data_IF_419188459158
#
_entry.id   IF_419188459158
#
_cell.length_a   1.000
_cell.length_b   1.000
_cell.length_c   1.000
_cell.angle_alpha   90.00
_cell.angle_beta   90.00
_cell.angle_gamma   90.00
#
_symmetry.space_group_name_H-M   'P 1'
#
loop_
_entity.id
_entity.type
_entity.pdbx_description
1 polymer ?
#
# COMPACT_ATOMS: atom_id res chain seq x y z
N UNK A 1 -31.80 3.76 0.64
CA UNK A 1 -31.93 3.31 -0.64
C UNK A 1 -32.81 2.34 -1.84
N UNK A 2 -33.36 1.34 -0.82
CA UNK A 2 -34.26 0.31 -1.92
C UNK A 2 -35.85 0.99 -1.56
N UNK A 3 -35.65 2.13 -1.50
CA UNK A 3 -37.04 2.95 -1.20
C UNK A 3 -36.97 4.00 -2.06
N UNK A 4 -38.00 4.65 -2.45
CA UNK A 4 -37.76 5.61 -3.58
C UNK A 4 -37.14 6.97 -3.04
N UNK A 5 -37.62 7.31 -2.10
CA UNK A 5 -37.76 8.59 -0.86
C UNK A 5 -36.21 8.49 -0.74
N UNK A 6 -35.13 7.46 -0.32
CA UNK A 6 -34.23 7.57 -0.06
C UNK A 6 -33.14 7.44 -1.27
N UNK A 7 -33.62 7.35 -1.92
CA UNK A 7 -32.72 7.98 -3.43
C UNK A 7 -33.16 9.31 -3.98
N UNK A 8 -34.15 9.78 -3.47
CA UNK A 8 -34.10 10.95 -3.57
C UNK A 8 -33.61 11.66 -2.86
N UNK A 9 -33.30 11.45 -1.29
CA UNK A 9 -32.39 12.16 -0.65
C UNK A 9 -30.84 12.06 -1.41
N UNK A 10 -30.42 11.22 -1.82
CA UNK A 10 -29.17 11.32 -2.30
C UNK A 10 -29.22 12.05 -3.58
N UNK A 11 -29.91 12.40 -4.40
CA UNK A 11 -29.75 13.22 -5.62
C UNK A 11 -29.80 14.85 -5.10
N UNK A 12 -30.44 14.62 -4.32
CA UNK A 12 -30.62 16.15 -3.44
C UNK A 12 -29.61 16.61 -2.83
N UNK A 13 -28.66 15.54 -2.33
CA UNK A 13 -27.09 15.79 -2.02
C UNK A 13 -26.31 15.90 -2.92
N UNK A 14 -26.51 15.42 -3.92
CA UNK A 14 -25.44 15.35 -5.15
C UNK A 14 -25.25 16.58 -6.18
N UNK A 15 -26.36 17.04 -5.73
CA UNK A 15 -26.67 18.76 -6.46
C UNK A 15 -25.66 19.79 -6.02
N UNK A 16 -25.11 19.29 -4.67
CA UNK A 16 -23.95 20.27 -3.59
C UNK A 16 -22.93 19.52 -3.30
N UNK A 17 -22.84 18.08 -4.27
CA UNK A 17 -21.79 17.49 -3.95
C UNK A 17 -20.42 17.65 -4.83
N UNK A 18 -19.30 17.54 -4.60
CA UNK A 18 -17.88 17.26 -5.13
C UNK A 18 -17.46 16.33 -6.01
N UNK A 19 -17.87 15.27 -4.81
CA UNK A 19 -17.27 13.61 -5.11
C UNK A 19 -18.41 12.88 -5.20
N UNK A 20 -18.19 11.94 -5.73
CA UNK A 20 -19.64 10.72 -5.63
C UNK A 20 -18.41 9.33 -5.46
N UNK A 21 -18.12 8.73 -4.43
CA UNK A 21 -17.47 7.68 -4.67
C UNK A 21 -18.37 6.62 -3.71
N UNK A 22 -18.32 5.39 -5.12
CA UNK A 22 -18.91 4.03 -4.58
C UNK A 22 -18.03 3.01 -5.13
N UNK A 23 -18.18 1.75 -4.28
CA UNK A 23 -17.30 0.45 -4.79
C UNK A 23 -19.09 -1.04 -4.93
N UNK A 24 -19.91 -0.60 -5.44
CA UNK A 24 -20.64 -1.76 -5.52
C UNK A 24 -19.96 -2.56 -7.11
N UNK A 25 -20.73 -3.83 -6.63
CA UNK A 25 -20.40 -4.57 -8.14
C UNK A 25 -21.64 -3.70 -9.30
N UNK A 26 -20.47 -4.11 -10.45
CA UNK A 26 -21.23 -3.59 -11.67
C UNK A 26 -23.03 -3.62 -11.82
N UNK A 27 -23.60 -2.51 -12.35
CA UNK A 27 -25.25 -2.99 -12.08
C UNK A 27 -26.07 -2.29 -11.10
N UNK A 28 -25.47 -2.23 -9.52
CA UNK A 28 -25.61 -1.90 -8.77
C UNK A 28 -26.20 -0.61 -8.37
N UNK A 29 -25.59 0.37 -8.99
CA UNK A 29 -25.62 1.94 -8.67
C UNK A 29 -26.76 2.00 -9.56
N UNK A 30 -26.59 1.93 -11.34
CA UNK A 30 -27.45 1.43 -11.64
C UNK A 30 -29.16 1.15 -11.64
N UNK A 31 -29.10 -0.22 -10.84
CA UNK A 31 -30.61 -0.27 -10.34
C UNK A 31 -30.83 0.40 -8.68
N UNK A 32 -29.79 1.40 -8.31
CA UNK A 32 -30.35 2.40 -7.67
C UNK A 32 -30.50 3.81 -8.24
N UNK A 33 -30.52 3.70 -9.24
CA UNK A 33 -30.60 5.32 -10.02
C UNK A 33 -29.42 6.14 -9.96
N UNK A 34 -28.33 5.74 -9.04
CA UNK A 34 -27.40 6.20 -8.86
C UNK A 34 -26.09 6.10 -10.07
N UNK A 35 -26.24 5.81 -11.21
CA UNK A 35 -25.25 5.95 -12.23
C UNK A 35 -24.86 7.13 -12.40
N UNK A 36 -23.26 7.05 -12.72
CA UNK A 36 -22.87 8.35 -13.90
C UNK A 36 -23.65 8.89 -14.38
N UNK A 37 -24.63 8.16 -15.34
CA UNK A 37 -25.23 9.52 -16.20
C UNK A 37 -26.19 9.90 -15.74
N UNK A 38 -26.90 9.33 -14.95
CA UNK A 38 -28.24 9.83 -13.98
C UNK A 38 -27.52 11.27 -13.41
N UNK A 39 -26.52 10.95 -12.29
CA UNK A 39 -25.87 12.15 -11.05
C UNK A 39 -25.20 12.99 -12.27
N UNK A 40 -24.64 12.75 -13.43
CA UNK A 40 -23.96 13.76 -13.88
C UNK A 40 -25.59 14.82 -14.37
N UNK A 41 -26.51 14.32 -15.01
CA UNK A 41 -27.88 15.07 -15.07
C UNK A 41 -28.60 16.00 -14.32
N UNK A 42 -27.91 15.47 -12.61
CA UNK A 42 -28.05 16.67 -11.49
C UNK A 42 -26.79 17.66 -11.87
N UNK A 43 -25.82 17.21 -11.48
CA UNK A 43 -24.39 17.87 -11.26
C UNK A 43 -23.23 17.87 -12.34
N UNK A 44 -23.47 18.18 -13.37
CA UNK A 44 -22.09 18.38 -14.15
C UNK A 44 -21.22 18.58 -13.95
N UNK A 45 -20.94 18.94 -12.77
CA UNK A 45 -19.53 18.97 -11.93
C UNK A 45 -18.96 18.12 -11.66
N UNK A 46 -20.35 16.87 -11.32
CA UNK A 46 -19.69 15.69 -9.91
C UNK A 46 -18.38 14.95 -10.54
N UNK A 47 -17.40 14.85 -9.56
CA UNK A 47 -16.39 13.71 -10.11
C UNK A 47 -17.32 12.24 -9.46
N UNK A 48 -17.52 11.24 -10.13
CA UNK A 48 -17.84 9.86 -10.09
C UNK A 48 -16.48 8.95 -10.18
N UNK A 49 -16.36 8.87 -8.77
CA UNK A 49 -15.35 7.68 -8.58
C UNK A 49 -16.21 6.49 -8.34
N UNK A 50 -15.31 5.23 -9.08
CA UNK A 50 -15.57 3.77 -9.16
C UNK A 50 -14.61 2.94 -8.87
N UNK A 51 -14.99 2.23 -7.56
CA UNK A 51 -14.03 0.89 -7.45
C UNK A 51 -14.59 -0.27 -7.80
N UNK A 52 -13.30 -0.88 -8.47
CA UNK A 52 -14.17 -2.74 -8.81
C UNK A 52 -12.88 -3.39 -8.78
N UNK A 53 -13.41 -4.86 -8.93
CA UNK A 53 -12.62 -5.49 -8.66
C UNK A 53 -11.49 -5.69 -9.69
N UNK A 54 -12.26 -6.13 -11.10
CA UNK A 54 -11.40 -6.26 -12.57
C UNK A 54 -11.23 -4.76 -13.85
N UNK A 55 -11.98 -3.91 -13.22
CA UNK A 55 -12.26 -2.64 -13.77
C UNK A 55 -13.87 -2.76 -14.09
N UNK A 56 -13.79 -1.65 -15.28
CA UNK A 56 -15.25 -1.57 -15.79
C UNK A 56 -15.73 -2.09 -17.36
N UNK A 57 -14.49 -2.39 -17.84
CA UNK A 57 -14.34 -3.22 -19.16
C UNK A 57 -13.98 -5.04 -18.78
N UNK A 58 -14.31 -5.34 -20.52
CA UNK A 58 -13.83 -7.06 -20.42
C UNK A 58 -14.94 -8.28 -19.84
N UNK A 59 -14.60 -9.12 -20.13
CA UNK A 59 -15.74 -10.15 -19.47
C UNK A 59 -15.96 -10.23 -17.74
N UNK A 60 -15.44 -10.05 -16.79
CA UNK A 60 -15.07 -10.04 -16.02
C UNK A 60 -15.24 -8.89 -15.20
N UNK A 61 -16.20 -7.52 -15.83
CA UNK A 61 -16.25 -6.48 -15.02
C UNK A 61 -17.36 -6.23 -14.27
N UNK A 62 -18.44 -8.09 -14.55
CA UNK A 62 -19.28 -7.93 -13.64
C UNK A 62 -19.67 -8.96 -12.03
N UNK A 63 -17.77 -9.45 -11.93
CA UNK A 63 -17.41 -10.79 -11.28
C UNK A 63 -17.16 -10.05 -10.09
N UNK A 64 -17.66 -10.62 -8.97
CA UNK A 64 -16.83 -10.55 -7.00
C UNK A 64 -15.82 -10.26 -7.50
N UNK A 65 -15.04 -9.47 -6.97
CA UNK A 65 -13.45 -9.61 -6.47
C UNK A 65 -12.96 -9.18 -4.63
N UNK A 66 -12.61 -9.34 -4.16
CA UNK A 66 -12.09 -9.11 -2.95
C UNK A 66 -10.13 -9.01 -3.15
N UNK A 67 -9.43 -8.43 -2.35
CA UNK A 67 -7.80 -8.00 -1.90
C UNK A 67 -7.34 -9.39 -2.45
N UNK A 68 -7.34 -10.61 -1.98
CA UNK A 68 -6.49 -11.89 -2.34
C UNK A 68 -6.71 -12.32 -3.77
N UNK A 69 -8.10 -11.98 -4.25
CA UNK A 69 -8.52 -12.35 -5.72
C UNK A 69 -7.77 -11.60 -6.58
N UNK A 70 -7.79 -10.46 -6.43
CA UNK A 70 -6.82 -9.04 -7.36
C UNK A 70 -5.53 -9.43 -7.31
N UNK A 71 -5.14 -9.59 -5.83
CA UNK A 71 -3.44 -10.52 -5.89
C UNK A 71 -3.11 -11.77 -6.77
N UNK A 72 -3.97 -12.46 -6.71
CA UNK A 72 -3.58 -13.64 -7.48
C UNK A 72 -3.72 -13.36 -8.97
N UNK A 73 -4.97 -12.21 -9.12
CA UNK A 73 -5.39 -12.29 -10.97
C UNK A 73 -3.86 -11.58 -11.35
N UNK A 74 -3.41 -10.14 -10.62
CA UNK A 74 -2.56 -9.69 -11.37
C UNK A 74 -1.24 -10.18 -11.42
N UNK A 75 -0.94 -11.35 -11.04
CA UNK A 75 0.64 -11.88 -10.75
C UNK A 75 1.67 -11.64 -9.31
N UNK A 76 0.90 -10.47 -8.65
CA UNK A 76 1.00 -10.27 -7.28
C UNK A 76 1.99 -11.64 -6.64
N UNK A 77 0.70 -12.57 -6.39
CA UNK A 77 1.20 -13.43 -5.06
C UNK A 77 2.58 -14.40 -6.32
N UNK A 78 3.07 -14.22 -7.15
CA UNK A 78 4.33 -15.16 -7.96
C UNK A 78 5.41 -13.88 -7.43
N UNK A 79 5.01 -12.43 -7.68
CA UNK A 79 6.28 -11.76 -7.70
C UNK A 79 6.73 -11.91 -6.22
N UNK A 80 5.73 -12.22 -5.49
CA UNK A 80 5.99 -12.01 -3.65
C UNK A 80 6.56 -13.38 -2.95
N UNK A 81 7.92 -13.45 -3.48
CA UNK A 81 8.40 -14.22 -2.27
C UNK A 81 9.28 -15.10 -3.49
N UNK A 82 10.69 -16.24 -2.60
CA UNK A 82 11.17 -16.69 -3.70
C UNK A 82 10.31 -17.98 -5.06
N UNK A 83 11.51 -17.89 -6.22
CA UNK A 83 11.24 -18.79 -6.94
C UNK A 83 10.99 -20.52 -6.20
N UNK A 84 10.48 -20.84 -6.85
CA UNK A 84 9.80 -22.86 -6.41
C UNK A 84 9.46 -22.71 -5.23
N UNK A 85 8.69 -21.56 -3.95
CA UNK A 85 7.54 -21.29 -2.86
C UNK A 85 6.65 -21.56 -3.46
N UNK A 86 5.44 -21.26 -3.29
CA UNK A 86 3.75 -21.47 -3.05
C UNK A 86 3.68 -20.26 -2.84
N UNK A 87 2.68 -19.91 -3.94
CA UNK A 87 2.88 -18.48 -4.32
C UNK A 87 1.96 -17.85 -3.05
N UNK A 88 1.91 -16.73 -2.41
CA UNK A 88 0.95 -16.47 -1.17
C UNK A 88 1.40 -15.28 -1.38
N UNK A 89 -0.24 -14.20 -1.01
CA UNK A 89 -0.55 -13.43 -0.77
C UNK A 89 0.24 -12.48 0.14
N UNK A 90 0.56 -10.87 -0.54
CA UNK A 90 0.67 -10.12 0.61
C UNK A 90 -0.20 -9.90 1.37
N UNK A 91 0.09 -9.84 3.10
CA UNK A 91 -0.81 -9.34 4.08
C UNK A 91 -1.23 -8.62 4.20
N UNK A 92 -1.60 -7.65 4.64
CA UNK A 92 -2.34 -6.38 5.06
C UNK A 92 -3.07 -5.83 3.69
N UNK A 93 -3.97 -6.31 3.15
CA UNK A 93 -4.96 -5.87 2.20
C UNK A 93 -4.05 -5.28 1.16
N UNK A 94 -2.89 -5.25 0.57
CA UNK A 94 -2.30 -3.96 -0.46
C UNK A 94 -3.21 -3.76 -1.37
N UNK A 95 -3.85 -4.42 -2.39
CA UNK A 95 -5.01 -4.34 -3.31
C UNK A 95 -5.89 -3.72 -2.94
N UNK A 96 -6.62 -3.92 -1.89
CA UNK A 96 -7.59 -2.67 -1.50
C UNK A 96 -6.85 -1.69 -0.83
N UNK A 97 -5.86 -1.32 -0.38
CA UNK A 97 -5.07 -0.16 -0.34
C UNK A 97 -4.50 0.51 -1.35
N UNK A 98 -3.94 -0.14 -2.03
CA UNK A 98 -3.44 0.20 -3.30
C UNK A 98 -4.78 0.99 -4.93
N UNK A 99 -5.58 -0.11 -4.47
CA UNK A 99 -7.05 0.37 -4.66
C UNK A 99 -7.47 1.59 -4.94
N UNK A 100 -7.46 1.86 -3.15
CA UNK A 100 -8.15 3.12 -2.39
C UNK A 100 -7.19 4.38 -2.53
N UNK A 101 -5.72 4.14 -2.69
CA UNK A 101 -4.81 5.16 -3.11
C UNK A 101 -5.22 5.61 -4.33
N UNK A 102 -4.83 4.69 -5.45
CA UNK A 102 -4.55 5.42 -7.00
C UNK A 102 -6.36 5.78 -7.04
N UNK A 103 -7.55 5.22 -6.54
CA UNK A 103 -8.93 6.08 -6.65
C UNK A 103 -8.46 7.46 -6.47
N UNK A 104 -8.22 7.74 -4.97
CA UNK A 104 -7.77 8.71 -4.60
C UNK A 104 -7.14 9.79 -5.23
N UNK A 105 -6.04 9.12 -5.54
CA UNK A 105 -5.16 10.02 -6.80
C UNK A 105 -6.00 10.44 -8.10
N UNK A 106 -6.51 9.56 -8.73
CA UNK A 106 -7.80 9.69 -9.79
C UNK A 106 -8.58 11.02 -9.16
N UNK A 107 -9.25 10.89 -7.98
CA UNK A 107 -10.06 11.94 -7.71
C UNK A 107 -9.43 13.40 -7.77
N UNK A 108 -8.26 13.04 -6.95
CA UNK A 108 -7.29 14.54 -6.77
C UNK A 108 -7.58 14.99 -8.40
N UNK A 109 -6.92 14.41 -8.87
CA UNK A 109 -6.38 14.93 -10.59
C UNK A 109 -7.28 15.17 -10.89
N UNK A 110 -8.45 14.65 -11.23
CA UNK A 110 -10.17 15.02 -11.49
C UNK A 110 -10.95 16.22 -11.03
N UNK A 111 -10.36 16.56 -9.68
CA UNK A 111 -10.82 18.02 -9.32
C UNK A 111 -10.27 18.85 -9.60
N UNK A 112 -8.66 19.18 -9.42
CA UNK A 112 -7.62 19.66 -10.22
C UNK A 112 -8.40 19.83 -12.15
N UNK A 113 -8.55 18.92 -12.62
CA UNK A 113 -8.95 19.32 -14.10
C UNK A 113 -10.42 20.27 -14.15
N UNK A 114 -11.10 19.60 -13.26
CA UNK A 114 -11.98 20.64 -13.02
C UNK A 114 -12.02 21.81 -12.41
N UNK A 115 -11.16 22.22 -11.93
CA UNK A 115 -10.92 23.89 -11.55
C UNK A 115 -10.00 24.15 -12.63
N UNK A 116 -9.68 23.96 -13.57
CA UNK A 116 -8.67 24.21 -14.57
C UNK A 116 -9.93 24.45 -15.91
N UNK A 117 -10.60 23.20 -16.04
CA UNK A 117 -11.58 23.23 -17.11
C UNK A 117 -13.36 23.41 -16.97
N UNK A 118 -13.67 23.38 -15.84
CA UNK A 118 -15.04 23.54 -15.49
C UNK A 118 -15.59 22.13 -15.49
N UNK A 119 -15.20 20.96 -15.73
CA UNK A 119 -15.77 19.85 -16.20
C UNK A 119 -16.03 18.76 -14.76
N UNK A 120 -17.16 18.32 -14.56
CA UNK A 120 -16.87 16.56 -14.01
C UNK A 120 -16.53 15.69 -14.95
N UNK A 121 -16.33 14.15 -14.16
CA UNK A 121 -15.63 13.36 -14.73
C UNK A 121 -16.12 11.88 -13.97
N UNK A 122 -15.89 10.84 -15.06
CA UNK A 122 -16.18 9.76 -14.33
C UNK A 122 -14.30 8.95 -13.88
N UNK A 123 -14.64 8.73 -13.09
CA UNK A 123 -12.91 8.33 -12.85
C UNK A 123 -12.87 7.10 -12.15
N UNK A 124 -12.30 5.72 -12.42
CA UNK A 124 -12.84 4.15 -12.32
C UNK A 124 -11.14 3.86 -11.86
N UNK A 125 -11.15 2.93 -10.68
CA UNK A 125 -9.90 2.51 -10.58
C UNK A 125 -10.71 0.32 -10.09
N UNK A 126 -9.81 -0.05 -10.48
CA UNK A 126 -9.37 -1.54 -9.76
C UNK A 126 -8.88 -2.17 -9.48
N UNK A 127 -8.99 -3.15 -8.22
CA UNK A 127 -7.48 -4.34 -7.59
C UNK A 127 -6.81 -4.82 -8.65
N UNK A 128 -7.06 -5.18 -9.80
CA UNK A 128 -6.45 -6.16 -10.55
C UNK A 128 -5.35 -4.36 -10.95
N UNK A 129 -6.07 -3.62 -12.09
CA UNK A 129 -5.48 -2.48 -12.23
C UNK A 129 -4.35 -1.85 -11.63
N UNK A 130 -5.26 -1.35 -10.00
CA UNK A 130 -4.07 -1.22 -9.10
C UNK A 130 -2.77 -2.19 -8.88
N UNK A 131 -2.85 -3.37 -8.54
CA UNK A 131 -2.20 -4.15 -8.20
C UNK A 131 -1.23 -4.42 -9.04
N UNK A 132 -1.48 -4.55 -10.55
CA UNK A 132 -0.45 -4.40 -11.76
C UNK A 132 0.12 -3.23 -11.15
N UNK A 133 0.09 -2.20 -11.67
CA UNK A 133 0.52 -0.83 -11.66
C UNK A 133 1.42 -0.91 -10.03
N UNK A 134 1.27 -1.20 -9.32
CA UNK A 134 1.91 -1.76 -7.84
C UNK A 134 3.12 -2.31 -8.06
N UNK A 135 3.48 -3.10 -9.70
CA UNK A 135 4.05 -4.09 -9.96
C UNK A 135 4.91 -3.88 -10.82
N UNK A 136 4.90 -2.49 -11.31
CA UNK A 136 5.32 -1.62 -12.70
C UNK A 136 6.91 -2.15 -13.28
N UNK A 137 7.52 -1.96 -12.30
CA UNK A 137 9.12 -2.77 -12.40
C UNK A 137 9.09 -4.28 -13.06
N UNK A 138 8.36 -4.46 -11.86
CA UNK A 138 8.31 -6.58 -12.10
C UNK A 138 7.58 -7.04 -13.49
N UNK A 139 6.66 -6.31 -13.91
CA UNK A 139 5.39 -6.20 -14.92
C UNK A 139 6.40 -6.20 -16.10
N UNK A 140 7.65 -4.77 -16.00
CA UNK A 140 7.80 -4.51 -17.26
C UNK A 140 8.69 -5.76 -17.28
N UNK A 141 9.37 -5.63 -16.78
CA UNK A 141 10.95 -6.77 -16.54
C UNK A 141 10.49 -8.09 -17.22
N UNK A 142 9.39 -9.05 -16.55
CA UNK A 142 8.98 -9.95 -16.95
C UNK A 142 8.23 -9.90 -18.31
N UNK A 143 7.59 -8.95 -18.77
CA UNK A 143 7.21 -8.92 -20.41
C UNK A 143 8.29 -8.42 -21.02
N UNK A 144 9.36 -7.99 -20.84
CA UNK A 144 10.68 -7.69 -21.77
C UNK A 144 11.45 -9.14 -21.48
N UNK A 145 11.31 -9.81 -20.58
CA UNK A 145 12.61 -11.31 -20.23
C UNK A 145 11.48 -12.37 -20.96
N UNK A 146 10.42 -11.96 -21.31
CA UNK A 146 9.61 -12.96 -21.48
C UNK A 146 9.04 -14.38 -20.58
N UNK A 147 9.08 -13.77 -18.92
CA UNK A 147 8.91 -14.33 -18.12
C UNK A 147 9.95 -15.47 -17.70
N UNK A 148 11.31 -15.33 -18.67
CA UNK A 148 12.63 -16.37 -18.42
C UNK A 148 12.76 -16.08 -16.74
N UNK A 149 13.18 -17.55 -16.27
CA UNK A 149 13.59 -17.43 -14.61
C UNK A 149 14.59 -16.68 -14.37
N UNK A 150 14.83 -15.82 -13.16
CA UNK A 150 15.60 -14.90 -12.90
C UNK A 150 17.39 -15.24 -13.30
N UNK A 151 17.14 -17.09 -13.02
CA UNK A 151 18.44 -17.82 -13.24
C UNK A 151 18.98 -17.45 -15.00
N UNK A 152 17.82 -17.20 -16.07
CA UNK A 152 18.62 -17.35 -17.22
C UNK A 152 19.27 -15.74 -17.56
N UNK A 153 18.40 -15.01 -16.89
CA UNK A 153 18.98 -13.36 -17.27
C UNK A 153 19.71 -12.71 -16.12
N UNK A 154 19.98 -13.60 -14.99
CA UNK A 154 20.86 -13.18 -14.22
C UNK A 154 20.29 -12.18 -13.37
N UNK A 155 18.89 -12.24 -12.86
CA UNK A 155 17.92 -11.52 -12.05
C UNK A 155 17.65 -11.88 -10.79
N UNK A 156 17.85 -10.72 -9.95
CA UNK A 156 17.33 -11.26 -8.82
C UNK A 156 16.26 -11.08 -7.70
N UNK A 157 15.47 -10.78 -8.14
CA UNK A 157 14.23 -10.45 -7.76
C UNK A 157 13.14 -11.35 -7.05
N UNK A 158 13.73 -12.54 -7.31
CA UNK A 158 12.85 -13.63 -6.27
C UNK A 158 14.01 -14.62 -5.92
N UNK A 159 15.21 -14.24 -6.14
CA UNK A 159 15.82 -16.03 -5.50
C UNK A 159 15.39 -16.01 -4.01
N UNK A 160 15.34 -17.33 -3.68
CA UNK A 160 15.48 -17.37 -1.87
C UNK A 160 16.91 -16.77 -1.86
N UNK A 161 16.69 -16.52 -0.16
CA UNK A 161 17.50 -15.47 0.61
C UNK A 161 19.28 -16.35 0.71
N UNK A 162 18.85 -17.37 1.05
CA UNK A 162 20.24 -18.30 0.68
C UNK A 162 20.89 -18.10 -1.36
N UNK A 163 20.59 -17.98 -1.93
CA UNK A 163 20.46 -18.14 -3.37
C UNK A 163 20.73 -16.86 -4.26
N UNK A 164 20.33 -15.42 -2.82
CA UNK A 164 20.37 -13.59 -3.43
C UNK A 164 21.69 -13.79 -4.23
N UNK A 165 22.00 -13.09 -5.33
CA UNK A 165 22.78 -12.95 -6.38
C UNK A 165 23.63 -12.28 -5.84
N UNK A 166 23.17 -10.78 -5.11
CA UNK A 166 23.64 -9.92 -4.51
C UNK A 166 23.39 -10.25 -2.91
N UNK A 167 24.91 -10.88 -1.94
CA UNK A 167 25.11 -11.01 -0.54
C UNK A 167 25.23 -9.60 0.11
N UNK A 168 24.87 -8.47 0.00
CA UNK A 168 25.10 -7.37 0.41
C UNK A 168 24.06 -6.56 0.04
N UNK A 169 22.77 -6.99 -0.72
CA UNK A 169 21.53 -6.73 -0.66
C UNK A 169 20.45 -7.82 -0.34
N UNK A 170 20.53 -8.18 1.04
CA UNK A 170 20.28 -9.17 1.69
C UNK A 170 20.17 -9.24 2.96
N UNK A 171 19.44 -10.27 3.66
CA UNK A 171 19.09 -9.73 5.09
C UNK A 171 19.92 -11.26 6.13
N UNK A 172 20.46 -10.91 7.33
CA UNK A 172 20.66 -11.86 8.09
C UNK A 172 20.22 -11.73 9.20
N UNK A 173 20.48 -12.97 10.23
CA UNK A 173 20.05 -13.15 11.38
C UNK A 173 21.32 -12.67 12.78
N UNK A 174 20.73 -11.65 13.46
CA UNK A 174 21.95 -11.24 14.32
C UNK A 174 21.79 -12.31 15.72
N UNK A 175 22.77 -12.45 16.30
CA UNK A 175 22.79 -13.04 17.53
C UNK A 175 21.67 -11.84 18.49
N UNK A 176 20.69 -13.22 18.90
CA UNK A 176 19.02 -13.12 19.66
C UNK A 176 18.56 -12.98 19.04
N UNK A 177 18.63 -12.86 17.42
CA UNK A 177 17.46 -13.26 16.75
C UNK A 177 16.95 -12.36 15.66
N UNK A 178 17.14 -10.95 15.80
CA UNK A 178 16.24 -9.94 15.43
C UNK A 178 17.42 -10.07 14.41
N UNK A 179 16.84 -9.56 13.20
CA UNK A 179 17.23 -9.56 11.64
C UNK A 179 17.58 -8.15 11.10
N UNK A 180 18.69 -7.95 10.41
CA UNK A 180 19.22 -6.86 10.00
C UNK A 180 18.78 -7.13 8.27
N UNK A 181 18.77 -5.51 7.71
CA UNK A 181 18.54 -5.93 6.20
C UNK A 181 19.74 -5.17 5.80
N UNK A 182 20.42 -5.73 4.46
CA UNK A 182 21.20 -4.73 3.95
C UNK A 182 20.83 -4.70 2.47
N UNK A 183 21.06 -3.12 2.06
CA UNK A 183 20.74 -2.52 0.36
C UNK A 183 21.36 -2.29 -0.10
N UNK A 184 22.73 -2.57 -0.10
CA UNK A 184 23.45 -2.04 -1.06
C UNK A 184 23.96 -2.55 -2.36
N UNK A 185 23.22 -2.10 -2.96
CA UNK A 185 23.02 -2.83 -4.58
C UNK A 185 24.06 -2.28 -5.64
N UNK A 186 24.89 -1.56 -5.19
CA UNK A 186 26.33 -1.36 -5.83
C UNK A 186 27.32 -2.07 -4.95
N UNK A 187 27.29 -3.27 -4.88
CA UNK A 187 27.81 -4.35 -4.18
C UNK A 187 30.06 -3.82 -3.65
N UNK A 188 30.67 -3.53 -5.17
CA UNK A 188 31.78 -3.32 -5.35
C UNK A 188 31.92 -1.61 -4.62
N UNK A 189 30.71 -0.98 -4.94
CA UNK A 189 31.12 0.52 -3.82
C UNK A 189 31.59 0.00 -2.40
N UNK A 190 30.79 -0.88 -2.16
CA UNK A 190 30.80 -0.98 -0.19
C UNK A 190 31.96 -1.83 0.44
N UNK A 191 32.24 -3.43 -0.77
CA UNK A 191 33.07 -4.60 -0.42
C UNK A 191 34.35 -4.05 0.06
N UNK A 192 35.01 -3.35 0.17
CA UNK A 192 36.14 -3.40 1.58
C UNK A 192 35.80 -3.16 2.47
N UNK A 193 35.58 -1.73 2.35
CA UNK A 193 34.81 -1.58 3.69
C UNK A 193 33.80 -2.31 4.56
N UNK A 194 33.03 -2.57 3.76
CA UNK A 194 31.92 -3.56 4.73
C UNK A 194 32.78 -5.08 5.46
N UNK A 195 33.91 -5.41 4.13
CA UNK A 195 34.80 -6.50 4.61
C UNK A 195 35.74 -6.18 6.04
N UNK A 196 36.13 -4.93 5.88
CA UNK A 196 37.12 -4.67 7.31
C UNK A 196 35.93 -4.26 8.21
N UNK A 197 34.87 -3.82 8.21
CA UNK A 197 34.03 -3.81 9.20
C UNK A 197 33.72 -4.80 9.73
N UNK A 198 33.57 -5.84 9.31
CA UNK A 198 33.20 -7.65 9.70
C UNK A 198 34.25 -8.11 10.17
N UNK A 199 35.65 -8.06 10.27
CA UNK A 199 36.59 -8.49 10.00
C UNK A 199 36.73 -9.74 8.96
N UNK A 200 36.70 -9.99 8.09
CA UNK A 200 36.68 -10.50 6.92
C UNK A 200 37.62 -9.84 6.19
N UNK A 201 38.28 -9.36 5.74
CA UNK A 201 39.24 -8.31 5.08
C UNK A 201 39.98 -9.37 4.33
N UNK A 202 40.65 -10.57 4.86
CA UNK A 202 41.46 -11.50 3.92
C UNK A 202 40.16 -11.43 2.40
N UNK A 203 39.13 -11.55 2.24
CA UNK A 203 38.12 -11.61 1.24
C UNK A 203 38.27 -11.08 0.15
N UNK A 204 39.00 -9.75 0.58
CA UNK A 204 38.67 -8.76 -0.32
C UNK A 204 39.13 -8.88 -1.62
N UNK A 205 40.59 -9.30 -1.38
CA UNK A 205 41.50 -10.11 -2.85
C UNK A 205 41.07 -11.13 -3.02
N UNK A 206 40.20 -11.95 -2.57
CA UNK A 206 40.00 -13.76 -2.58
C UNK A 206 39.10 -13.70 -3.82
N UNK A 207 39.61 -14.37 -4.69
CA UNK A 207 39.68 -14.57 -6.50
C UNK A 207 37.98 -15.08 -6.34
N UNK A 208 36.92 -15.58 -5.42
CA UNK A 208 35.99 -16.42 -5.07
C UNK A 208 35.10 -14.62 -4.96
N UNK A 209 35.42 -13.32 -4.37
CA UNK A 209 34.92 -12.16 -3.60
C UNK A 209 35.01 -11.20 -3.94
N UNK A 210 36.13 -10.94 -5.21
CA UNK A 210 37.09 -9.71 -5.45
C UNK A 210 36.27 -9.21 -6.49
N UNK A 211 34.97 -9.05 -6.88
CA UNK A 211 33.88 -8.57 -7.30
C UNK A 211 32.92 -8.68 -7.33
N UNK A 212 31.71 -8.19 -7.81
CA UNK A 212 30.33 -8.14 -7.86
C UNK A 212 30.06 -9.58 -8.46
N UNK A 213 30.41 -9.98 -9.47
CA UNK A 213 30.15 -11.18 -10.17
C UNK A 213 30.52 -12.38 -9.71
N UNK A 214 32.05 -12.47 -9.28
CA UNK A 214 32.42 -13.36 -7.98
C UNK A 214 31.84 -13.66 -7.09
N UNK A 215 31.19 -12.72 -6.38
CA UNK A 215 30.11 -12.72 -5.25
C UNK A 215 29.10 -13.65 -5.35
N UNK A 216 28.25 -12.94 -6.69
CA UNK A 216 27.14 -13.50 -7.16
C UNK A 216 27.17 -15.31 -7.37
N UNK A 217 28.55 -15.93 -7.76
CA UNK A 217 28.59 -16.69 -8.70
C UNK A 217 28.62 -17.66 -7.44
N UNK A 218 29.43 -17.41 -6.28
CA UNK A 218 29.81 -17.87 -5.41
C UNK A 218 29.39 -17.65 -3.70
N UNK A 219 27.77 -16.64 -4.56
CA UNK A 219 27.11 -16.52 -2.85
C UNK A 219 26.86 -17.18 -1.75
N UNK A 220 26.67 -18.80 -2.31
CA UNK A 220 26.00 -19.44 -1.32
C UNK A 220 27.26 -19.59 0.43
N UNK A 221 28.41 -19.37 -0.73
CA UNK A 221 29.40 -19.32 0.55
C UNK A 221 29.93 -18.54 1.22
N UNK A 222 29.72 -16.86 0.52
CA UNK A 222 29.40 -15.94 0.76
C UNK A 222 28.23 -15.85 2.10
N UNK A 223 27.26 -16.12 1.25
CA UNK A 223 25.74 -15.99 2.39
C UNK A 223 26.07 -16.80 3.93
N UNK A 224 26.90 -17.92 3.55
CA UNK A 224 26.98 -18.72 4.66
C UNK A 224 28.20 -18.24 5.55
N UNK A 225 29.06 -17.38 4.90
CA UNK A 225 30.61 -16.83 5.94
C UNK A 225 29.59 -15.49 6.73
N UNK A 226 28.73 -14.46 6.12
CA UNK A 226 27.78 -13.60 6.16
C UNK A 226 27.03 -13.59 7.62
N UNK A 227 26.49 -15.14 7.29
CA UNK A 227 25.79 -15.94 8.61
C UNK A 227 26.06 -16.00 9.87
N UNK A 228 27.49 -16.56 9.67
CA UNK A 228 28.44 -17.19 10.85
C UNK A 228 28.43 -15.49 11.70
N UNK A 229 28.78 -14.42 10.80
CA UNK A 229 29.48 -13.01 11.28
C UNK A 229 28.13 -12.47 12.15
N UNK A 230 27.14 -12.08 11.21
CA UNK A 230 25.92 -11.50 11.61
C UNK A 230 25.72 -12.45 13.40
N UNK A 231 25.68 -13.46 13.03
CA UNK A 231 25.24 -13.78 14.41
C UNK A 231 26.19 -14.02 15.82
N UNK A 232 27.49 -13.19 15.33
CA UNK A 232 28.31 -13.00 16.34
C UNK A 232 28.12 -11.94 17.57
N UNK A 233 27.05 -10.60 16.75
CA UNK A 233 26.99 -9.77 17.68
C UNK A 233 25.22 -9.52 17.35
N UNK A 234 25.10 -8.68 18.37
CA UNK A 234 23.00 -8.44 18.34
C UNK A 234 23.06 -7.15 17.12
N UNK A 235 22.08 -7.16 16.78
CA UNK A 235 21.61 -5.78 16.01
C UNK A 235 22.62 -4.69 15.99
N UNK A 236 21.91 -4.03 17.47
CA UNK A 236 22.83 -2.77 17.99
C UNK A 236 24.71 -2.67 17.80
N UNK A 237 24.93 -3.68 17.96
CA UNK A 237 26.34 -4.00 18.12
C UNK A 237 26.83 -3.70 16.78
N UNK A 238 26.27 -4.42 15.49
CA UNK A 238 26.28 -4.38 14.53
C UNK A 238 25.73 -2.95 13.34
N UNK A 239 24.87 -2.60 14.06
CA UNK A 239 24.54 -1.08 13.52
C UNK A 239 25.66 0.08 14.03
N UNK A 240 26.13 -0.05 14.97
CA UNK A 240 27.57 0.99 15.93
C UNK A 240 28.12 0.64 15.25
N UNK A 241 28.48 -0.77 14.60
CA UNK A 241 29.71 -0.74 14.08
C UNK A 241 29.74 -0.28 12.24
N UNK A 242 28.55 -0.85 11.37
CA UNK A 242 28.55 -0.59 10.35
C UNK A 242 28.39 1.11 10.33
N UNK A 243 27.84 1.73 11.22
CA UNK A 243 27.69 3.44 11.27
C UNK A 243 28.94 4.03 11.55
N UNK A 244 29.61 3.55 11.47
CA UNK A 244 31.05 4.07 12.02
C UNK A 244 32.31 3.78 11.04
N UNK A 245 31.91 2.54 10.11
CA UNK A 245 32.58 2.43 9.30
C UNK A 245 32.52 2.17 7.78
N UNK A 246 31.12 2.97 7.64
CA UNK A 246 31.00 3.28 6.23
C UNK A 246 29.55 3.85 6.04
N UNK A 247 29.32 4.00 4.54
CA UNK A 247 27.70 4.63 4.24
C UNK A 247 27.29 3.59 3.81
N UNK A 248 26.88 2.51 4.55
CA UNK A 248 26.30 1.06 4.37
C UNK A 248 24.91 1.66 4.44
N UNK A 249 23.80 0.87 4.02
CA UNK A 249 21.78 1.10 3.62
C UNK A 249 21.99 -0.47 4.34
N UNK A 250 21.20 -0.03 5.63
CA UNK A 250 21.01 -1.24 6.04
C UNK A 250 19.82 -0.81 6.94
N UNK A 251 18.82 -1.50 7.68
CA UNK A 251 17.62 -1.32 8.56
C UNK A 251 17.47 -2.59 9.48
N UNK A 252 16.84 -2.50 10.45
CA UNK A 252 16.53 -3.64 11.41
C UNK A 252 15.04 -4.14 10.78
N UNK A 253 15.37 -5.49 10.52
CA UNK A 253 13.53 -6.23 10.20
C UNK A 253 13.14 -5.87 11.30
N UNK A 254 11.84 -5.08 11.93
CA UNK A 254 11.17 -4.60 12.89
C UNK A 254 9.70 -5.53 12.77
N UNK A 255 9.23 -5.87 13.62
CA UNK A 255 7.69 -6.61 14.14
C UNK A 255 6.93 -5.07 14.26
N UNK A 256 5.75 -5.63 14.14
CA UNK A 256 4.35 -4.48 14.17
C UNK A 256 4.26 -3.82 15.94
N UNK A 257 5.07 -4.86 16.81
CA UNK A 257 4.90 -4.12 18.12
C UNK A 257 6.01 -2.91 18.34
N UNK A 258 6.95 -3.62 17.59
CA UNK A 258 7.95 -2.23 17.95
C UNK A 258 7.66 -0.94 17.11
N UNK A 259 6.99 -0.77 16.38
CA UNK A 259 6.59 0.63 15.85
C UNK A 259 6.51 1.62 16.57
N UNK A 260 5.96 1.31 17.71
CA UNK A 260 4.95 2.40 18.30
C UNK A 260 6.28 3.19 19.41
N UNK A 261 7.85 2.52 19.23
CA UNK A 261 8.82 2.83 20.28
C UNK A 261 10.08 3.11 19.40
N UNK A 262 9.94 3.22 17.55
CA UNK A 262 10.29 3.39 17.08
C UNK A 262 11.12 5.29 17.26
N UNK A 263 12.14 5.32 17.20
CA UNK A 263 12.87 7.00 17.79
C UNK A 263 11.70 7.36 15.94
N UNK A 264 12.28 6.90 14.76
CA UNK A 264 12.33 7.48 13.65
C UNK A 264 10.61 7.51 13.09
N UNK A 265 10.07 6.33 13.83
CA UNK A 265 8.35 6.53 13.38
C UNK A 265 7.39 7.91 14.66
N UNK A 266 8.41 7.98 15.41
CA UNK A 266 7.65 8.87 17.06
C UNK A 266 8.34 10.34 16.20
N UNK A 267 9.39 10.35 15.71
CA UNK A 267 10.30 11.30 15.17
C UNK A 267 8.92 12.63 14.30
N UNK A 268 8.11 11.59 13.29
CA UNK A 268 7.40 11.77 12.20
C UNK A 268 5.89 11.68 12.45
N UNK A 269 5.89 11.11 13.97
CA UNK A 269 4.21 10.94 14.15
C UNK A 269 3.36 9.84 13.43
N UNK A 270 3.83 9.09 12.66
CA UNK A 270 3.36 7.95 11.87
C UNK A 270 2.36 7.17 12.64
N UNK A 271 2.08 7.07 13.91
CA UNK A 271 1.38 6.63 14.67
C UNK A 271 0.91 7.92 15.67
N UNK A 272 -0.19 7.81 15.43
CA UNK A 272 -1.03 8.93 16.57
C UNK A 272 -1.98 8.73 17.74
N UNK A 273 -1.75 9.21 19.12
CA UNK A 273 -2.62 9.15 19.77
C UNK A 273 -4.06 10.05 19.87
N UNK A 274 -4.80 8.62 20.03
CA UNK A 274 -6.70 9.41 19.59
C UNK A 274 -6.99 9.07 20.59
N UNK A 275 -8.18 9.90 21.44
CA UNK A 275 -8.82 9.29 22.28
C UNK A 275 -10.64 9.13 21.64
N UNK A 276 -10.74 7.48 22.02
CA UNK A 276 -11.63 7.19 21.43
C UNK A 276 -12.90 6.87 22.92
N UNK A 277 -14.33 7.59 22.24
CA UNK A 277 -15.00 7.53 22.98
C UNK A 277 -15.52 6.41 24.17
N UNK A 278 -15.69 5.32 23.70
CA UNK A 278 -16.26 4.13 24.35
C UNK A 278 -14.85 3.07 24.98
N UNK A 279 -13.24 2.95 23.64
CA UNK A 279 -12.21 2.30 23.88
C UNK A 279 -11.11 3.35 25.15
N UNK A 280 -11.39 4.63 25.04
CA UNK A 280 -10.06 5.22 26.01
C UNK A 280 -8.99 5.91 24.72
N UNK A 281 -7.86 6.31 25.21
CA UNK A 281 -6.93 6.11 24.79
C UNK A 281 -6.46 4.99 23.74
N UNK A 282 -6.57 5.32 22.48
CA UNK A 282 -5.68 4.31 21.70
C UNK A 282 -5.44 4.96 20.76
N UNK A 283 -3.91 3.64 20.37
CA UNK A 283 -3.15 4.64 18.74
C UNK A 283 -3.65 3.91 17.66
N UNK A 284 -3.40 5.22 16.26
CA UNK A 284 -3.63 4.77 15.06
C UNK A 284 -2.82 5.18 14.30
N UNK A 285 -2.61 4.11 13.05
CA UNK A 285 -1.88 4.62 12.02
C UNK A 285 -2.17 6.17 11.31
N UNK A 286 -1.69 7.04 11.20
CA UNK A 286 -1.76 8.43 10.81
C UNK A 286 -1.09 8.29 9.34
N UNK A 287 -1.86 9.41 8.94
CA UNK A 287 -1.55 9.50 7.41
C UNK A 287 0.19 10.14 7.18
N UNK A 288 0.66 9.42 5.90
CA UNK A 288 2.57 9.92 6.56
C UNK A 288 2.60 11.06 6.07
N UNK A 289 1.60 12.10 5.14
CA UNK A 289 2.05 13.13 4.22
C UNK A 289 1.90 14.05 5.54
N UNK A 290 3.36 15.08 5.90
CA UNK A 290 3.30 16.26 6.31
C UNK A 290 3.14 17.90 5.37
N UNK A 291 1.88 18.34 5.68
CA UNK A 291 2.20 19.55 5.03
C UNK A 291 2.19 20.95 5.82
N UNK A 292 3.45 21.48 5.21
CA UNK A 292 3.90 22.73 6.22
C UNK A 292 2.75 23.65 6.38
N UNK A 293 1.72 23.92 5.83
CA UNK A 293 0.93 25.30 5.92
C UNK A 293 -0.48 24.85 6.04
N UNK A 294 -0.50 23.58 5.89
CA UNK A 294 -2.34 22.75 5.76
C UNK A 294 -1.82 21.48 6.89
N UNK A 295 -1.26 21.34 8.09
CA UNK A 295 -1.08 20.05 8.68
C UNK A 295 -2.47 19.54 8.80
N UNK A 296 -2.26 18.12 8.98
CA UNK A 296 -3.78 17.31 9.09
C UNK A 296 -3.56 16.53 10.57
N UNK A 297 -4.52 15.88 10.62
CA UNK A 297 -4.50 15.46 12.05
C UNK A 297 -5.88 14.05 11.98
N UNK A 298 -5.86 13.16 12.67
CA UNK A 298 -7.06 12.57 12.92
C UNK A 298 -7.84 13.30 14.26
N UNK A 299 -8.72 14.13 13.29
CA UNK A 299 -10.07 14.97 14.07
C UNK A 299 -11.16 14.21 14.84
N UNK A 300 -11.57 13.11 14.12
CA UNK A 300 -12.51 12.51 14.86
C UNK A 300 -12.55 10.70 14.68
N UNK A 301 -12.91 9.76 15.45
CA UNK A 301 -13.02 8.64 15.17
C UNK A 301 -13.62 8.30 14.24
N UNK A 302 -13.72 6.81 13.44
CA UNK A 302 -15.17 6.40 13.33
C UNK A 302 -16.82 6.55 13.43
N UNK A 303 -17.71 7.36 12.84
CA UNK A 303 -18.72 7.03 13.10
C UNK A 303 -19.57 5.97 13.63
N UNK A 304 -20.56 5.83 14.81
CA UNK A 304 -21.63 4.93 14.93
C UNK A 304 -22.28 5.02 13.94
N UNK A 305 -23.46 3.42 13.83
CA UNK A 305 -24.66 3.43 12.94
C UNK A 305 -25.53 4.65 12.67
N UNK A 306 -25.67 5.78 11.73
CA UNK A 306 -26.64 6.09 11.91
C UNK A 306 -26.26 7.72 12.63
N UNK A 307 -25.17 7.51 13.60
CA UNK A 307 -24.87 9.03 14.29
C UNK A 307 -24.82 10.23 13.75
N UNK A 308 -24.96 10.51 12.67
CA UNK A 308 -25.61 11.89 11.91
C UNK A 308 -26.40 11.91 11.10
N UNK A 309 -26.99 10.89 11.00
CA UNK A 309 -28.36 11.22 9.93
C UNK A 309 -29.49 12.38 10.12
N UNK A 310 -29.51 12.40 11.76
CA UNK A 310 -30.43 13.74 11.58
C UNK A 310 -29.53 15.44 11.38
N UNK A 311 -28.62 15.21 12.03
CA UNK A 311 -27.89 16.71 11.59
C UNK A 311 -27.38 16.74 9.96
N UNK A 312 -27.07 15.59 9.36
CA UNK A 312 -27.16 15.69 7.76
C UNK A 312 -28.68 16.30 7.27
N UNK A 313 -29.38 15.58 8.13
CA UNK A 313 -30.77 15.65 6.93
C UNK A 313 -31.32 17.51 7.01
N UNK A 314 -30.88 17.72 8.52
CA UNK A 314 -31.33 18.98 9.00
C UNK A 314 -30.32 20.33 8.09
N UNK A 315 -29.21 19.55 8.18
CA UNK A 315 -28.01 20.71 6.90
C UNK A 315 -28.61 20.45 5.78
N UNK A 316 -29.39 19.80 5.14
CA UNK A 316 -30.21 19.46 4.11
C UNK A 316 -31.51 20.29 4.00
N UNK A 317 -31.90 20.83 5.24
CA UNK A 317 -33.40 22.21 4.68
C UNK A 317 -34.69 21.14 5.13
N UNK A 318 -34.22 19.52 5.79
CA UNK A 318 -35.45 18.93 6.07
C UNK A 318 -36.02 19.29 7.58
N UNK A 319 -37.42 19.41 8.34
CA UNK A 319 -37.76 19.56 8.92
C UNK A 319 -38.09 18.23 9.98
N UNK A 320 -38.35 18.36 11.41
CA UNK A 320 -38.06 17.48 12.13
C UNK A 320 -39.43 16.43 12.07
N UNK A 321 -40.57 16.93 11.15
CA UNK A 321 -41.70 16.05 11.33
C UNK A 321 -41.35 15.54 9.73
N UNK A 322 -40.24 16.26 8.78
CA UNK A 322 -40.40 15.11 7.41
C UNK A 322 -39.04 14.05 7.63
N UNK A 323 -38.31 14.35 8.85
CA UNK A 323 -37.47 13.47 9.70
C UNK A 323 -38.06 12.39 10.26
N UNK A 324 -38.52 12.59 11.23
CA UNK A 324 -39.77 11.47 12.08
C UNK A 324 -40.43 10.59 10.98
N UNK A 325 -40.91 11.24 9.77
CA UNK A 325 -41.71 10.74 8.80
C UNK A 325 -41.21 9.59 7.91
N UNK A 326 -39.63 9.82 7.41
CA UNK A 326 -38.59 9.20 6.81
C UNK A 326 -38.12 7.67 7.87
N UNK A 327 -37.93 8.21 9.21
CA UNK A 327 -37.97 7.26 9.86
C UNK A 327 -38.86 6.48 10.56
N UNK A 328 -40.10 6.48 10.61
CA UNK A 328 -41.36 6.21 10.61
C UNK A 328 -41.56 4.98 9.72
N UNK A 329 -41.67 5.46 8.39
CA UNK A 329 -40.86 4.91 6.71
C UNK A 329 -40.21 3.64 6.79
N UNK A 330 -38.89 3.77 7.34
CA UNK A 330 -37.66 3.20 8.02
C UNK A 330 -37.14 3.27 6.00
N UNK A 331 -37.01 4.90 5.94
CA UNK A 331 -36.18 5.36 4.96
C UNK A 331 -34.76 5.56 5.34
N UNK A 332 -34.95 6.10 6.55
CA UNK A 332 -33.77 5.81 7.68
C UNK A 332 -34.04 5.82 8.77
N UNK A 333 -32.76 5.25 9.87
CA UNK A 333 -32.69 4.30 10.97
C UNK A 333 -33.14 5.21 12.18
#
# INVERSE_FOLDING_TARGET
>A
LKKPEGVDIVLKMVEDADVFVQNFRKGVAERLGLSYEVLREVNPRLIYASATGYGPKGPDAGMPALDSAAQARSGLMYATGPDGADPYPIQGVVGDQIGGITLGWGILAALMARSIHGIGQRVDASHLGSSIWLQGLAVSMGLLTQDRPPSEINNSYHSPRDAAFNPLANFYKCKGGRWIMLANFQADRYWADFARALGIEELIHDAKFHDMDARGENRGDLIAILDRKFAEKTYHQWAEILERSGDFIFSPVQRLSELEDDPQVIANGYIADVDHPTLGPIKLADHPLRYSETPHSIRTVAPELGQHTEEILLEMGFDWETIAGLQKKGVIL
#
